data_IF_023653530121
#
_entry.id   IF_023653530121
#
_cell.length_a   1.000
_cell.length_b   1.000
_cell.length_c   1.000
_cell.angle_alpha   90.00
_cell.angle_beta   90.00
_cell.angle_gamma   90.00
#
_symmetry.space_group_name_H-M   'P 1'
#
loop_
_entity.id
_entity.type
_entity.pdbx_description
1 polymer ?
#
# COMPACT_ATOMS: atom_id res chain seq x y z
N UNK A 1 -14.74 -24.19 31.38
CA UNK A 1 -15.51 -23.05 31.19
C UNK A 1 -14.20 -22.04 30.81
N UNK A 2 -14.70 -21.52 29.17
CA UNK A 2 -13.34 -21.32 28.30
C UNK A 2 -13.72 -19.66 28.58
N UNK A 3 -13.86 -19.18 29.15
CA UNK A 3 -13.66 -16.94 29.05
C UNK A 3 -13.25 -16.85 27.47
N UNK A 4 -12.53 -17.36 26.58
CA UNK A 4 -11.90 -17.37 25.66
C UNK A 4 -12.88 -16.14 24.71
N UNK A 5 -13.97 -16.08 25.12
CA UNK A 5 -15.09 -15.04 23.68
C UNK A 5 -15.49 -13.57 24.30
N UNK A 6 -15.09 -12.99 24.96
CA UNK A 6 -15.16 -11.64 25.52
C UNK A 6 -14.03 -10.94 24.70
N UNK A 7 -12.80 -11.35 25.11
CA UNK A 7 -11.36 -10.79 24.67
C UNK A 7 -11.55 -9.88 23.17
N UNK A 8 -12.66 -11.08 22.20
CA UNK A 8 -11.85 -10.80 20.97
C UNK A 8 -13.31 -9.42 20.09
N UNK A 9 -13.95 -8.91 20.68
CA UNK A 9 -14.48 -7.55 20.36
C UNK A 9 -14.16 -6.56 20.96
N UNK A 10 -13.28 -6.95 22.40
CA UNK A 10 -12.59 -5.38 22.87
C UNK A 10 -11.56 -5.19 22.39
N UNK A 11 -10.64 -6.10 21.68
CA UNK A 11 -9.54 -5.96 21.02
C UNK A 11 -9.96 -5.75 19.22
N UNK A 12 -10.71 -6.01 18.87
CA UNK A 12 -11.16 -5.09 17.41
C UNK A 12 -11.62 -4.03 17.86
N UNK A 13 -12.72 -3.55 18.87
CA UNK A 13 -12.88 -2.01 18.93
C UNK A 13 -11.34 -1.35 19.44
N UNK A 14 -10.28 -1.59 19.92
CA UNK A 14 -8.96 -1.31 20.31
C UNK A 14 -8.61 -0.64 19.59
N UNK A 15 -8.36 -1.68 18.39
CA UNK A 15 -7.61 -1.35 16.88
C UNK A 15 -8.06 -0.53 16.00
N UNK A 16 -9.33 -0.90 16.11
CA UNK A 16 -10.75 0.13 15.06
C UNK A 16 -10.60 1.58 15.85
N UNK A 17 -10.32 2.03 17.03
CA UNK A 17 -10.44 3.09 17.73
C UNK A 17 -9.23 3.35 17.66
N UNK A 18 -7.68 2.73 17.70
CA UNK A 18 -6.61 3.35 17.07
C UNK A 18 -6.12 4.06 16.08
N UNK A 19 -6.78 3.11 15.03
CA UNK A 19 -7.02 3.79 13.70
C UNK A 19 -7.95 4.92 13.47
N UNK A 20 -9.13 4.98 13.98
CA UNK A 20 -9.76 5.97 13.56
C UNK A 20 -9.34 7.22 14.06
N UNK A 21 -8.80 6.85 15.40
CA UNK A 21 -7.73 8.07 15.97
C UNK A 21 -6.68 8.88 15.49
N UNK A 22 -6.09 7.57 14.36
CA UNK A 22 -4.81 7.95 13.49
C UNK A 22 -5.42 8.72 12.65
N UNK A 23 -6.68 8.45 12.19
CA UNK A 23 -7.02 8.57 11.01
C UNK A 23 -7.84 10.65 11.08
N UNK A 24 -8.36 10.38 12.67
CA UNK A 24 -9.26 11.98 13.36
C UNK A 24 -7.99 13.12 13.17
N UNK A 25 -7.05 12.82 13.72
CA UNK A 25 -5.81 13.70 13.18
C UNK A 25 -5.76 14.55 11.64
N UNK A 26 -6.63 13.73 10.89
CA UNK A 26 -6.39 14.42 9.41
C UNK A 26 -8.10 15.96 9.50
N UNK A 27 -7.64 16.98 9.91
CA UNK A 27 -8.72 17.44 9.74
C UNK A 27 -8.38 18.29 8.35
N UNK A 28 -9.30 17.78 7.29
CA UNK A 28 -9.66 18.49 6.27
C UNK A 28 -9.34 19.64 6.12
N UNK A 29 -7.74 20.37 5.79
CA UNK A 29 -7.93 21.39 5.28
C UNK A 29 -8.00 21.72 4.02
N UNK A 30 -8.38 23.44 4.13
CA UNK A 30 -8.84 23.65 2.73
C UNK A 30 -7.74 23.47 1.83
N UNK A 31 -8.21 23.54 0.98
CA UNK A 31 -7.04 23.25 -0.24
C UNK A 31 -6.36 23.88 -0.57
N UNK A 32 -5.00 23.94 -0.27
CA UNK A 32 -3.86 24.13 -0.71
C UNK A 32 -3.53 23.79 -2.10
N UNK A 33 -3.70 24.92 -2.49
CA UNK A 33 -3.76 24.90 -4.20
C UNK A 33 -3.00 23.86 -4.72
N UNK A 34 -3.33 23.18 -5.39
CA UNK A 34 -3.06 21.80 -6.26
C UNK A 34 -2.21 22.36 -7.34
N UNK A 35 -0.88 21.69 -7.34
CA UNK A 35 0.03 22.74 -8.26
C UNK A 35 -0.65 22.40 -9.66
N UNK A 36 -0.65 23.64 -10.16
CA UNK A 36 -1.07 23.83 -11.68
C UNK A 36 -0.96 22.54 -12.39
N UNK A 37 -1.64 21.45 -12.50
CA UNK A 37 -1.48 20.55 -13.36
C UNK A 37 -1.91 20.71 -15.15
N UNK A 38 -2.21 21.83 -15.64
CA UNK A 38 -2.92 22.46 -16.43
C UNK A 38 -1.40 22.31 -17.66
N UNK A 39 -0.92 22.72 -17.06
CA UNK A 39 1.08 22.41 -17.92
C UNK A 39 1.46 20.85 -18.23
N UNK A 40 0.97 20.24 -16.71
CA UNK A 40 1.82 18.99 -17.02
C UNK A 40 1.15 18.09 -18.12
N UNK A 41 1.95 17.34 -18.49
CA UNK A 41 1.03 16.84 -19.81
C UNK A 41 0.62 14.91 -19.27
N UNK A 42 0.26 15.16 -17.79
CA UNK A 42 -0.67 14.20 -17.06
C UNK A 42 -0.19 13.99 -15.40
N UNK A 43 -0.84 13.80 -14.65
CA UNK A 43 -0.77 12.85 -13.26
C UNK A 43 -0.15 11.90 -13.29
N UNK A 44 0.98 11.57 -12.85
CA UNK A 44 2.01 10.49 -12.60
C UNK A 44 2.50 10.23 -11.50
N UNK A 45 2.31 8.64 -11.01
CA UNK A 45 3.58 9.19 -9.57
C UNK A 45 4.84 9.86 -9.49
N UNK A 46 5.67 9.57 -10.61
CA UNK A 46 6.72 10.30 -10.54
C UNK A 46 6.62 11.39 -10.34
N UNK A 47 6.06 12.06 -10.08
CA UNK A 47 5.33 13.95 -10.13
C UNK A 47 4.98 14.05 -8.16
N UNK A 48 4.68 12.58 -7.63
CA UNK A 48 3.91 12.83 -6.32
C UNK A 48 5.20 12.19 -5.55
N UNK A 49 4.62 12.19 -4.19
CA UNK A 49 5.90 11.41 -3.04
C UNK A 49 5.21 9.43 -3.15
N UNK A 50 5.87 8.48 -2.71
CA UNK A 50 5.67 7.24 -3.08
C UNK A 50 4.23 6.67 -3.07
N UNK A 51 3.79 7.60 -1.58
CA UNK A 51 2.16 6.65 -1.61
C UNK A 51 1.49 7.70 -1.95
N UNK A 52 1.22 8.69 -2.57
CA UNK A 52 0.47 9.13 -3.85
C UNK A 52 -0.34 8.08 -4.71
N UNK A 53 0.27 7.77 -5.06
CA UNK A 53 -0.29 6.24 -6.28
C UNK A 53 0.81 4.84 -6.26
N UNK A 54 0.33 4.25 -4.95
CA UNK A 54 1.20 3.42 -4.81
C UNK A 54 0.58 2.11 -5.73
N UNK A 55 2.48 0.98 -6.22
CA UNK A 55 1.47 0.23 -6.81
C UNK A 55 1.17 -1.08 -6.14
N UNK A 56 -0.31 -1.56 -6.17
CA UNK A 56 -0.52 -2.53 -4.81
C UNK A 56 0.14 -3.59 -5.02
N UNK A 57 -0.01 -4.51 -3.73
CA UNK A 57 0.81 -5.22 -3.44
C UNK A 57 0.46 -6.69 -3.91
N UNK A 58 0.94 -7.65 -4.59
CA UNK A 58 0.31 -8.89 -5.12
C UNK A 58 0.22 -9.93 -3.66
N UNK A 59 -0.92 -10.75 -3.44
CA UNK A 59 -1.09 -11.25 -2.82
C UNK A 59 -0.87 -12.83 -2.82
N UNK A 60 -0.91 -13.59 -1.93
CA UNK A 60 -0.61 -15.08 -2.00
C UNK A 60 -2.26 -15.56 -2.75
N UNK A 61 -2.96 -15.38 -2.95
CA UNK A 61 -4.56 -15.57 -3.32
C UNK A 61 -5.22 -16.45 -1.94
N UNK A 62 -4.77 -16.35 -1.02
CA UNK A 62 -5.57 -16.60 0.58
C UNK A 62 -5.82 -15.22 1.55
N UNK A 63 -6.72 -15.53 2.11
CA UNK A 63 -7.18 -14.89 3.25
C UNK A 63 -6.61 -15.40 4.67
N UNK A 64 -5.97 -14.11 5.40
CA UNK A 64 -5.62 -15.09 6.89
C UNK A 64 -6.87 -15.30 7.54
N UNK A 65 -6.35 -16.02 8.11
CA UNK A 65 -7.35 -17.09 9.22
C UNK A 65 -7.18 -16.47 10.69
N UNK A 66 -6.39 -15.10 10.93
CA UNK A 66 -5.87 -15.07 12.51
C UNK A 66 -6.08 -13.49 12.45
N UNK A 67 -6.38 -12.56 13.52
CA UNK A 67 -6.32 -10.92 13.19
C UNK A 67 -4.52 -10.61 13.70
N UNK A 68 -4.32 -10.42 12.53
CA UNK A 68 -2.60 -9.79 12.42
C UNK A 68 -2.61 -8.32 12.21
N UNK A 69 -2.05 -7.58 12.73
CA UNK A 69 -1.58 -6.54 13.46
C UNK A 69 0.48 -6.71 12.89
N UNK A 70 0.30 -5.25 11.86
CA UNK A 70 1.74 -5.10 11.34
C UNK A 70 2.31 -3.89 11.52
N UNK A 71 3.19 -3.59 12.01
CA UNK A 71 3.92 -2.19 12.59
C UNK A 71 5.66 -2.21 11.43
N UNK A 72 5.45 -1.24 11.10
CA UNK A 72 6.75 -1.36 9.81
C UNK A 72 7.60 0.31 9.75
N UNK A 73 8.88 0.64 9.95
CA UNK A 73 9.29 1.40 9.35
C UNK A 73 9.78 1.74 8.24
N UNK A 74 9.41 2.19 6.99
CA UNK A 74 9.95 2.84 5.55
C UNK A 74 10.95 3.84 5.85
N UNK A 75 11.53 3.33 4.18
CA UNK A 75 12.55 4.53 4.02
C UNK A 75 12.46 4.13 2.32
N UNK A 76 12.00 5.58 1.52
CA UNK A 76 11.96 5.45 0.52
C UNK A 76 12.98 6.54 -0.27
N UNK A 77 13.73 6.36 -1.68
CA UNK A 77 14.69 7.00 -1.81
C UNK A 77 14.13 7.00 -3.30
N UNK A 78 13.46 8.38 -3.63
CA UNK A 78 13.23 9.01 -5.27
C UNK A 78 14.28 8.86 -6.49
N UNK A 79 14.22 8.56 -7.26
CA UNK A 79 15.26 8.83 -8.49
C UNK A 79 14.40 9.44 -9.21
N UNK A 80 14.02 10.34 -9.10
CA UNK A 80 13.54 11.57 -10.53
C UNK A 80 14.52 12.44 -10.78
N UNK A 81 15.36 12.38 -9.96
CA UNK A 81 16.50 13.38 -10.00
C UNK A 81 17.62 12.90 -9.46
N UNK A 82 18.61 13.54 -9.56
CA UNK A 82 20.27 13.24 -9.26
C UNK A 82 20.41 13.72 -7.50
N UNK A 83 18.92 14.91 -7.53
CA UNK A 83 19.34 15.33 -5.77
C UNK A 83 18.47 14.47 -4.88
N UNK A 84 18.36 15.05 -3.73
CA UNK A 84 17.77 14.13 -2.67
C UNK A 84 16.18 14.15 -2.48
N UNK A 85 16.00 13.13 -2.59
CA UNK A 85 14.10 12.45 -2.62
C UNK A 85 14.19 11.73 -1.57
N UNK A 86 14.11 12.03 -0.01
CA UNK A 86 13.99 10.82 1.10
C UNK A 86 12.65 11.33 1.64
N UNK A 87 11.98 9.78 1.81
CA UNK A 87 11.14 9.91 2.90
C UNK A 87 11.04 8.78 3.60
N UNK A 88 10.65 8.85 4.71
CA UNK A 88 10.55 8.04 6.27
C UNK A 88 9.01 8.32 6.51
N UNK A 89 8.25 6.86 6.48
CA UNK A 89 6.99 6.45 7.07
C UNK A 89 6.78 5.79 8.47
N UNK A 90 6.00 6.06 9.27
CA UNK A 90 5.74 5.15 10.28
C UNK A 90 4.26 4.40 9.56
N UNK A 91 4.29 3.00 8.92
CA UNK A 91 3.13 2.24 8.49
C UNK A 91 2.56 1.24 9.92
N UNK A 92 1.30 0.99 9.94
CA UNK A 92 0.29 0.11 10.26
C UNK A 92 -0.23 -0.24 9.35
N UNK A 93 -0.90 -1.67 9.80
CA UNK A 93 -1.60 -2.66 8.57
C UNK A 93 -2.31 -3.39 9.56
N UNK A 94 -3.68 -3.36 9.72
CA UNK A 94 -4.47 -4.48 10.40
C UNK A 94 -4.91 -5.43 9.80
N UNK A 95 -4.98 -7.06 9.12
CA UNK A 95 -5.74 -7.85 8.87
C UNK A 95 -6.61 -8.32 9.70
N UNK A 96 -8.12 -8.47 9.51
CA UNK A 96 -9.47 -8.67 10.68
C UNK A 96 -9.88 -9.48 10.14
N UNK A 97 -9.75 -11.23 10.17
CA UNK A 97 -11.10 -11.85 9.98
C UNK A 97 -12.21 -11.94 10.33
N UNK A 98 -13.52 -11.31 9.93
CA UNK A 98 -14.75 -11.22 9.81
C UNK A 98 -15.04 -12.61 9.83
N UNK A 99 -16.77 -12.57 9.92
CA UNK A 99 -17.60 -13.56 10.16
C UNK A 99 -17.30 -15.05 9.79
N UNK A 100 -16.19 -15.39 8.88
CA UNK A 100 -15.50 -16.52 8.62
C UNK A 100 -14.35 -16.15 8.21
N UNK A 101 -13.77 -17.78 8.30
CA UNK A 101 -12.58 -17.78 7.42
C UNK A 101 -12.38 -17.33 6.04
N UNK A 102 -13.25 -16.96 5.67
CA UNK A 102 -13.41 -16.39 4.13
C UNK A 102 -13.60 -15.16 3.31
N UNK A 103 -13.33 -13.97 4.90
CA UNK A 103 -13.28 -12.81 4.56
C UNK A 103 -12.71 -12.47 5.73
N UNK A 104 -11.90 -11.08 5.29
CA UNK A 104 -11.11 -10.37 5.88
C UNK A 104 -11.41 -8.85 5.48
N UNK A 105 -11.46 -8.41 6.70
CA UNK A 105 -11.43 -6.31 6.57
C UNK A 105 -9.65 -6.08 6.56
N UNK A 106 -9.39 -5.34 5.72
CA UNK A 106 -7.93 -5.39 5.80
C UNK A 106 -8.06 -3.54 6.11
N UNK A 107 -7.17 -3.13 7.12
CA UNK A 107 -6.92 -1.72 6.67
C UNK A 107 -5.35 -0.95 7.17
N UNK A 108 -4.95 -0.13 6.36
CA UNK A 108 -3.46 0.02 6.36
C UNK A 108 -3.94 1.97 6.04
N UNK A 109 -2.62 1.99 6.69
CA UNK A 109 -2.11 3.96 6.02
C UNK A 109 -0.36 3.56 6.64
N UNK A 110 -0.10 4.92 6.17
CA UNK A 110 1.12 5.52 6.55
C UNK A 110 0.66 6.71 7.84
N UNK A 111 0.81 6.07 9.10
CA UNK A 111 0.44 6.96 10.08
C UNK A 111 1.12 8.31 9.83
N UNK A 112 2.56 8.03 9.74
CA UNK A 112 3.06 9.37 9.65
C UNK A 112 4.25 9.45 8.55
N UNK A 113 4.44 10.56 7.83
CA UNK A 113 5.13 10.88 6.76
C UNK A 113 5.99 11.70 7.24
N UNK A 114 7.65 12.00 7.07
CA UNK A 114 8.42 12.24 6.72
C UNK A 114 9.21 12.71 5.59
N UNK A 115 9.44 13.77 5.15
CA UNK A 115 10.42 13.81 3.81
C UNK A 115 11.01 15.26 3.93
N UNK A 116 12.00 14.55 3.06
CA UNK A 116 13.04 15.43 2.75
C UNK A 116 13.31 15.75 1.11
N UNK A 117 13.34 17.10 0.71
CA UNK A 117 14.25 16.71 -0.54
C UNK A 117 14.61 18.28 -1.39
N UNK A 118 15.25 18.18 -2.31
CA UNK A 118 16.33 19.64 -2.40
C UNK A 118 15.64 20.33 -3.70
N UNK A 119 16.44 21.35 -4.04
CA UNK A 119 15.85 22.30 -5.08
C UNK A 119 15.57 21.78 -6.19
N UNK A 120 15.98 20.64 -7.14
CA UNK A 120 16.18 19.88 -7.95
C UNK A 120 14.75 18.87 -8.24
N UNK A 121 14.14 18.28 -6.91
CA UNK A 121 13.07 18.10 -6.79
C UNK A 121 12.17 18.61 -6.79
N UNK A 122 12.15 20.23 -6.14
CA UNK A 122 11.13 21.05 -6.00
C UNK A 122 10.99 21.53 -7.30
N UNK A 123 11.73 21.76 -8.45
CA UNK A 123 11.55 22.42 -9.53
C UNK A 123 10.97 21.21 -10.66
N UNK A 124 11.64 20.18 -10.30
CA UNK A 124 10.81 18.73 -10.78
C UNK A 124 9.91 18.48 -10.94
N UNK A 125 9.37 18.56 -9.99
CA UNK A 125 7.55 18.49 -9.34
C UNK A 125 6.66 19.65 -9.10
N UNK A 126 7.43 20.67 -9.86
CA UNK A 126 6.93 21.74 -9.33
C UNK A 126 5.82 22.47 -8.58
N UNK A 127 6.81 21.98 -7.30
CA UNK A 127 6.35 22.45 -5.79
C UNK A 127 6.37 23.99 -5.45
N UNK A 128 4.96 24.38 -5.15
CA UNK A 128 4.68 26.06 -4.77
C UNK A 128 4.86 26.27 -3.43
N UNK A 129 5.36 25.28 -2.15
CA UNK A 129 4.69 25.20 -1.06
C UNK A 129 6.27 26.18 -0.87
N UNK A 130 6.70 26.65 0.16
CA UNK A 130 7.47 27.37 1.20
C UNK A 130 8.60 26.49 1.32
N UNK A 131 9.78 26.83 1.06
CA UNK A 131 11.30 26.03 0.93
C UNK A 131 11.35 25.88 2.20
N UNK A 132 11.12 26.67 3.17
CA UNK A 132 11.71 26.87 4.94
C UNK A 132 10.67 25.89 5.67
N UNK A 133 9.48 25.26 4.60
CA UNK A 133 8.49 24.30 5.28
C UNK A 133 9.32 22.90 5.13
N UNK A 134 10.74 22.38 4.47
CA UNK A 134 11.43 21.56 4.24
C UNK A 134 12.74 21.36 5.20
N UNK A 135 12.45 20.28 5.89
CA UNK A 135 11.55 18.90 6.05
C UNK A 135 10.76 19.12 6.51
N UNK A 136 9.60 18.15 5.44
CA UNK A 136 7.85 18.28 5.72
C UNK A 136 7.92 17.37 7.08
N UNK A 137 6.56 17.14 7.27
CA UNK A 137 5.62 15.77 7.87
C UNK A 137 4.26 16.22 7.85
N UNK A 138 3.82 14.91 7.64
CA UNK A 138 2.38 14.37 7.42
C UNK A 138 2.15 12.91 7.39
N UNK A 139 0.57 12.79 7.26
CA UNK A 139 0.25 11.38 6.97
C UNK A 139 -0.08 11.31 5.72
N UNK A 140 -0.59 9.81 5.50
CA UNK A 140 -0.60 9.23 4.06
C UNK A 140 -2.02 9.21 3.98
N UNK A 141 -3.15 8.44 3.24
CA UNK A 141 -4.22 7.91 3.05
C UNK A 141 -4.34 6.97 3.62
N UNK A 142 -6.04 6.26 4.15
CA UNK A 142 -6.31 5.50 4.70
C UNK A 142 -6.29 4.50 3.54
N UNK A 143 -6.50 3.12 3.58
CA UNK A 143 -6.80 2.20 2.84
C UNK A 143 -7.68 1.25 3.93
N UNK A 144 -9.14 1.08 2.96
CA UNK A 144 -9.68 -0.10 3.74
C UNK A 144 -10.17 -0.86 2.45
N UNK A 145 -9.98 -2.34 2.69
CA UNK A 145 -9.69 -3.11 2.08
C UNK A 145 -10.81 -4.57 2.37
N UNK A 146 -11.58 -4.91 1.62
CA UNK A 146 -12.23 -6.21 1.95
C UNK A 146 -11.93 -7.46 0.82
N UNK A 147 -11.72 -8.74 1.23
CA UNK A 147 -10.67 -9.48 0.87
C UNK A 147 -11.71 -10.79 0.94
N UNK A 148 -12.11 -11.34 -0.11
CA UNK A 148 -13.28 -12.64 -0.07
C UNK A 148 -12.31 -13.78 -0.71
N UNK A 149 -12.15 -14.98 -0.06
CA UNK A 149 -11.38 -15.93 -0.43
C UNK A 149 -13.41 -16.97 -1.37
N UNK A 150 -12.98 -17.00 -2.62
CA UNK A 150 -13.67 -17.18 -3.37
C UNK A 150 -13.68 -18.87 -3.55
N UNK A 151 -12.46 -19.36 -3.66
CA UNK A 151 -11.89 -20.77 -3.83
C UNK A 151 -11.33 -21.13 -2.66
N UNK A 152 -11.43 -21.99 -2.00
CA UNK A 152 -10.30 -22.54 -0.92
C UNK A 152 -9.45 -23.80 -2.06
N UNK A 153 -8.45 -23.60 -1.68
CA UNK A 153 -7.14 -24.15 -2.41
C UNK A 153 -7.27 -26.19 -1.88
N UNK A 154 -7.21 -27.06 -3.22
CA UNK A 154 -7.21 -28.40 -2.67
C UNK A 154 -6.16 -28.68 -3.81
N UNK A 155 -5.95 -29.86 -3.55
CA UNK A 155 -4.44 -30.65 -4.51
C UNK A 155 -5.00 -29.97 -6.27
N UNK A 156 -6.03 -30.39 -5.94
CA UNK A 156 -6.82 -30.55 -7.56
C UNK A 156 -7.31 -28.84 -8.46
N UNK A 157 -7.25 -28.14 -7.12
CA UNK A 157 -7.60 -26.53 -7.74
C UNK A 157 -6.92 -25.94 -6.81
N UNK A 158 -6.76 -24.23 -7.76
CA UNK A 158 -6.12 -22.98 -7.16
C UNK A 158 -7.00 -22.83 -6.01
N UNK A 159 -6.31 -21.37 -5.06
CA UNK A 159 -7.11 -20.35 -4.58
C UNK A 159 -7.55 -19.79 -5.30
N UNK A 160 -9.13 -19.22 -5.03
CA UNK A 160 -9.13 -17.58 -5.71
C UNK A 160 -9.47 -16.84 -4.26
N UNK A 161 -9.01 -15.42 -4.38
CA UNK A 161 -9.22 -14.13 -3.99
C UNK A 161 -9.38 -12.80 -5.16
N UNK A 162 -10.96 -12.55 -4.24
CA UNK A 162 -10.54 -10.88 -4.77
C UNK A 162 -10.81 -10.00 -3.84
N UNK A 163 -10.36 -8.74 -4.46
CA UNK A 163 -10.25 -7.91 -3.17
C UNK A 163 -11.19 -6.34 -3.98
N UNK A 164 -11.52 -5.77 -2.71
CA UNK A 164 -12.28 -4.40 -2.98
C UNK A 164 -11.34 -3.71 -2.47
N UNK A 165 -10.81 -2.54 -3.03
CA UNK A 165 -10.12 -1.65 -1.67
C UNK A 165 -10.36 -0.17 -2.39
N UNK A 166 -10.50 0.82 -1.19
CA UNK A 166 -10.97 2.10 -1.48
C UNK A 166 -9.48 2.77 -0.62
N UNK A 167 -9.08 3.85 -1.33
CA UNK A 167 -8.14 4.77 -0.97
C UNK A 167 -9.00 5.79 -0.34
N UNK A 168 -8.54 6.34 0.87
CA UNK A 168 -9.69 7.98 1.14
C UNK A 168 -8.33 9.16 0.50
N UNK A 169 -9.19 10.14 0.97
CA UNK A 169 -8.88 11.28 0.49
C UNK A 169 -8.74 12.06 1.92
N UNK A 170 -7.65 10.85 2.83
CA UNK A 170 -7.34 11.37 4.34
C UNK A 170 -6.00 12.09 4.88
N UNK A 171 -5.35 12.23 3.63
CA UNK A 171 -4.01 12.11 3.86
C UNK A 171 -3.94 14.01 4.63
N UNK A 172 -3.12 14.23 5.13
CA UNK A 172 -2.57 15.49 5.32
C UNK A 172 -1.53 16.12 5.05
N UNK A 173 -0.86 16.01 3.82
CA UNK A 173 0.30 15.99 3.51
C UNK A 173 0.41 17.02 1.84
N UNK A 174 -0.67 17.78 1.18
CA UNK A 174 -1.03 18.49 0.72
C UNK A 174 0.01 19.58 0.49
N UNK A 175 -0.04 19.91 -0.97
CA UNK A 175 0.77 20.91 -1.35
C UNK A 175 2.13 20.72 -1.33
N UNK A 176 3.09 19.66 -1.06
CA UNK A 176 4.58 19.09 -1.29
C UNK A 176 4.44 18.48 -2.15
N UNK A 177 3.36 17.87 -3.13
CA UNK A 177 3.67 16.91 -4.29
C UNK A 177 3.59 15.63 -3.79
N UNK A 178 3.32 15.64 -2.09
CA UNK A 178 3.25 14.15 -1.63
C UNK A 178 2.18 13.02 -1.59
N UNK A 179 0.63 13.78 -1.76
CA UNK A 179 -0.30 13.12 -1.75
C UNK A 179 -1.13 13.58 -3.15
N UNK A 180 -1.87 13.12 -3.43
CA UNK A 180 -3.14 13.83 -4.29
C UNK A 180 -4.58 13.49 -3.92
N UNK A 181 -5.14 14.65 -3.38
CA UNK A 181 -6.50 14.90 -2.24
C UNK A 181 -7.20 14.39 -2.99
N UNK A 182 -7.24 13.10 -3.29
CA UNK A 182 -8.59 12.14 -3.96
C UNK A 182 -8.81 10.78 -3.65
N UNK A 183 -9.84 10.42 -3.60
CA UNK A 183 -10.38 8.65 -3.12
C UNK A 183 -9.74 8.15 -4.82
N UNK A 184 -9.00 6.66 -4.42
CA UNK A 184 -8.91 5.56 -5.27
C UNK A 184 -9.45 4.50 -4.64
N UNK A 185 -9.13 3.46 -5.80
CA UNK A 185 -10.26 2.04 -5.74
C UNK A 185 -9.36 1.49 -6.71
N UNK A 186 -9.57 0.13 -6.14
CA UNK A 186 -9.38 -1.02 -7.26
C UNK A 186 -9.85 -2.42 -6.78
N UNK A 187 -10.08 -2.96 -7.95
CA UNK A 187 -10.30 -4.49 -7.42
C UNK A 187 -9.84 -5.29 -8.42
N UNK A 188 -9.29 -6.29 -7.53
CA UNK A 188 -8.87 -7.48 -8.05
C UNK A 188 -8.89 -8.81 -7.96
N UNK A 189 -8.35 -9.85 -8.70
CA UNK A 189 -8.45 -11.32 -8.59
C UNK A 189 -7.36 -12.07 -8.75
N UNK A 190 -7.50 -12.16 -7.32
CA UNK A 190 -5.72 -13.44 -7.26
C UNK A 190 -6.21 -14.73 -7.41
N UNK A 191 -5.62 -15.68 -8.75
CA UNK A 191 -5.23 -17.10 -8.00
C UNK A 191 -4.05 -17.69 -7.33
N UNK A 192 -3.67 -18.37 -6.50
CA UNK A 192 -2.84 -18.98 -5.77
C UNK A 192 -2.71 -20.18 -5.99
N UNK A 193 -1.39 -21.18 -6.25
CA UNK A 193 -1.40 -22.43 -6.04
C UNK A 193 -0.59 -22.67 -5.45
N UNK A 194 -0.51 -24.02 -4.22
CA UNK A 194 0.96 -24.13 -3.36
C UNK A 194 1.65 -25.46 -4.21
N UNK A 195 2.79 -26.02 -3.66
CA UNK A 195 3.29 -27.14 -3.55
C UNK A 195 4.62 -27.23 -2.71
N UNK A 196 3.88 -27.79 -1.74
CA UNK A 196 4.69 -27.76 -0.24
C UNK A 196 4.92 -26.30 0.34
N UNK A 197 6.06 -26.17 0.61
CA UNK A 197 6.50 -24.68 1.09
C UNK A 197 6.17 -23.51 0.25
N UNK A 198 6.27 -23.50 -1.26
CA UNK A 198 6.21 -23.21 -2.44
C UNK A 198 4.57 -22.45 -2.97
N UNK A 199 4.48 -21.67 -3.60
CA UNK A 199 3.46 -20.83 -3.70
C UNK A 199 3.53 -19.62 -5.21
N UNK A 200 2.97 -20.09 -5.84
CA UNK A 200 3.01 -18.89 -6.99
C UNK A 200 1.52 -18.38 -7.01
N UNK A 201 1.55 -17.05 -7.24
CA UNK A 201 -0.03 -16.34 -7.60
C UNK A 201 0.17 -15.65 -8.79
N UNK A 202 -1.00 -15.43 -9.46
CA UNK A 202 -1.50 -14.28 -10.48
C UNK A 202 -2.31 -13.77 -10.22
N UNK A 203 -2.13 -12.04 -10.29
CA UNK A 203 -2.96 -11.10 -9.77
C UNK A 203 -3.50 -10.33 -11.11
N UNK A 204 -4.52 -9.69 -11.65
CA UNK A 204 -5.42 -9.09 -12.50
C UNK A 204 -6.44 -8.65 -11.93
N UNK A 205 -6.85 -7.06 -12.04
CA UNK A 205 -7.36 -6.39 -11.97
C UNK A 205 -8.11 -4.85 -12.27
N UNK A 206 -8.81 -4.18 -11.88
CA UNK A 206 -8.97 -2.53 -12.64
C UNK A 206 -8.50 -2.28 -11.26
N UNK A 207 -7.96 -0.70 -11.16
CA UNK A 207 -7.56 0.11 -11.04
C UNK A 207 -7.99 1.91 -11.00
N UNK A 208 -8.43 2.35 -9.95
CA UNK A 208 -8.69 4.07 -10.29
C UNK A 208 -8.08 4.94 -9.63
N UNK A 209 -6.91 5.59 -9.77
CA UNK A 209 -6.67 6.76 -9.01
C UNK A 209 -7.10 7.78 -9.34
N UNK A 210 -8.21 8.01 -8.60
CA UNK A 210 -9.07 9.57 -9.12
C UNK A 210 -8.31 10.82 -9.04
N UNK A 211 -7.84 11.51 -10.67
CA UNK A 211 -7.24 13.11 -10.43
C UNK A 211 -7.91 13.88 -10.43
N UNK A 212 -9.78 13.87 -10.77
CA UNK A 212 -10.00 15.63 -10.99
C UNK A 212 -9.78 15.85 -12.31
N UNK A 213 -9.44 15.24 -12.73
CA UNK A 213 -8.62 15.57 -14.71
C UNK A 213 -10.11 14.98 -15.40
N UNK A 214 -9.76 15.29 -16.77
CA UNK A 214 -10.74 15.24 -17.70
C UNK A 214 -10.30 13.65 -18.75
N UNK A 215 -9.27 13.40 -17.75
CA UNK A 215 -8.40 12.36 -18.50
C UNK A 215 -9.05 11.03 -18.05
N UNK A 216 -8.70 10.02 -18.84
CA UNK A 216 -8.95 8.60 -17.77
C UNK A 216 -8.48 8.07 -16.60
N UNK A 217 -8.39 7.55 -15.69
CA UNK A 217 -8.54 7.43 -14.46
C UNK A 217 -8.60 6.08 -14.32
N UNK A 218 -8.86 4.92 -14.94
CA UNK A 218 -9.03 3.46 -14.78
C UNK A 218 -7.56 2.74 -15.30
N UNK A 219 -7.23 2.03 -15.13
CA UNK A 219 -6.38 1.35 -15.45
C UNK A 219 -6.45 -0.69 -15.12
N UNK A 220 -5.66 -1.27 -15.87
CA UNK A 220 -6.04 -2.40 -15.55
C UNK A 220 -4.23 -3.07 -14.84
N UNK A 221 -4.52 -2.92 -13.85
CA UNK A 221 -3.91 -3.92 -12.56
C UNK A 221 -3.37 -5.49 -12.57
N UNK A 222 -2.13 -5.80 -12.62
CA UNK A 222 -1.60 -6.94 -12.98
C UNK A 222 -0.32 -7.50 -12.43
N UNK A 223 -0.28 -8.39 -12.03
CA UNK A 223 1.52 -9.43 -11.27
C UNK A 223 1.27 -10.11 -11.10
N UNK A 224 2.47 -10.96 -10.91
CA UNK A 224 3.09 -12.26 -10.65
C UNK A 224 3.48 -12.49 -9.06
N UNK A 225 3.15 -13.23 -7.87
CA UNK A 225 3.97 -13.51 -6.86
C UNK A 225 4.44 -14.95 -6.56
N UNK A 226 6.10 -15.17 -6.30
CA UNK A 226 6.25 -16.26 -5.79
C UNK A 226 6.57 -16.56 -4.29
N UNK A 227 6.26 -17.08 -3.36
CA UNK A 227 5.58 -17.35 -1.88
C UNK A 227 6.62 -18.56 -1.37
N UNK A 228 7.39 -18.43 -0.18
CA UNK A 228 7.73 -19.52 0.24
C UNK A 228 7.64 -19.69 1.65
N UNK A 229 6.85 -20.61 2.30
CA UNK A 229 6.25 -20.69 3.37
C UNK A 229 7.18 -21.79 4.19
N UNK A 230 8.53 -21.56 4.68
CA UNK A 230 8.86 -22.40 5.46
C UNK A 230 8.95 -22.75 6.81
N UNK A 231 9.66 -23.32 7.67
CA UNK A 231 8.92 -23.22 9.12
C UNK A 231 9.63 -22.12 10.12
N UNK A 232 10.86 -21.43 9.73
CA UNK A 232 11.32 -20.28 10.54
C UNK A 232 11.31 -19.00 9.57
N UNK A 233 11.74 -19.27 8.09
CA UNK A 233 11.73 -18.02 7.38
C UNK A 233 10.79 -18.29 6.46
N UNK A 234 10.03 -17.10 5.86
CA UNK A 234 9.26 -16.73 4.86
C UNK A 234 10.45 -15.88 3.48
N UNK A 235 10.10 -16.24 2.69
CA UNK A 235 10.30 -15.41 1.17
C UNK A 235 8.74 -15.37 0.80
N UNK A 236 9.01 -13.95 -0.50
CA UNK A 236 8.20 -13.38 -1.23
C UNK A 236 8.75 -12.65 -1.97
N UNK A 237 8.69 -12.95 -3.55
CA UNK A 237 9.01 -12.13 -4.81
C UNK A 237 7.97 -11.61 -5.43
N UNK A 238 7.86 -10.51 -5.82
CA UNK A 238 6.49 -10.08 -6.50
C UNK A 238 6.70 -9.00 -7.20
N UNK A 239 6.19 -9.07 -8.44
CA UNK A 239 6.15 -8.42 -9.69
C UNK A 239 4.78 -7.73 -10.33
N UNK A 240 4.85 -6.39 -10.14
CA UNK A 240 3.52 -6.11 -10.66
C UNK A 240 3.72 -4.26 -11.04
N UNK A 241 2.55 -3.99 -11.60
CA UNK A 241 2.02 -2.78 -12.07
C UNK A 241 0.94 -2.52 -11.99
N UNK A 242 0.43 -1.34 -13.11
CA UNK A 242 -0.55 -0.85 -13.62
C UNK A 242 -0.21 -0.30 -14.82
N UNK A 243 -1.42 -0.07 -15.64
CA UNK A 243 -1.27 0.28 -17.47
C UNK A 243 -2.63 0.97 -17.74
N UNK A 244 -2.54 1.67 -18.13
CA UNK A 244 -3.82 2.73 -18.89
C UNK A 244 -4.32 4.04 -18.46
N UNK A 245 -3.96 4.45 -17.16
CA UNK A 245 -4.25 5.13 -16.07
C UNK A 245 -3.72 6.53 -16.87
N UNK A 246 -4.45 7.42 -17.39
CA UNK A 246 -4.39 8.98 -17.61
C UNK A 246 -4.16 8.58 -19.18
N UNK A 247 -4.41 8.37 -19.99
CA UNK A 247 -4.04 7.66 -21.31
C UNK A 247 -2.71 8.32 -22.14
N UNK A 248 -1.52 8.24 -21.19
CA UNK A 248 -0.56 8.68 -21.21
C UNK A 248 0.67 7.82 -21.30
N UNK A 249 0.49 6.81 -21.55
CA UNK A 249 1.06 5.65 -21.18
C UNK A 249 2.19 5.43 -20.29
N UNK A 250 2.02 6.04 -19.39
CA UNK A 250 2.48 5.92 -18.20
C UNK A 250 2.10 4.17 -17.46
N UNK A 251 2.99 3.50 -17.42
CA UNK A 251 2.68 1.51 -16.62
C UNK A 251 3.98 1.11 -15.89
N UNK A 252 3.55 2.05 -14.41
CA UNK A 252 3.98 2.34 -13.39
C UNK A 252 4.47 0.74 -12.61
N UNK A 253 5.58 0.36 -12.40
CA UNK A 253 6.17 -0.91 -12.19
C UNK A 253 7.05 -1.27 -10.97
N UNK A 254 7.36 -2.43 -10.84
CA UNK A 254 8.15 -2.54 -9.38
C UNK A 254 8.58 -4.29 -9.40
N UNK A 255 9.12 -4.03 -8.76
CA UNK A 255 10.00 -5.29 -8.24
C UNK A 255 9.99 -5.30 -6.43
N UNK A 256 9.13 -6.37 -5.83
CA UNK A 256 9.30 -6.56 -4.42
C UNK A 256 9.43 -7.81 -3.86
N UNK A 257 10.92 -7.80 -3.07
CA UNK A 257 11.34 -8.88 -1.97
C UNK A 257 10.76 -8.46 -0.59
N UNK A 258 10.69 -9.62 0.27
CA UNK A 258 10.50 -9.62 1.73
C UNK A 258 10.98 -11.11 2.07
N UNK A 259 11.82 -11.00 3.17
CA UNK A 259 12.45 -12.00 3.88
C UNK A 259 12.00 -11.84 5.55
N UNK A 260 10.63 -12.64 5.93
CA UNK A 260 10.50 -12.61 7.28
C UNK A 260 10.87 -13.80 8.10
N UNK A 261 10.72 -13.67 9.58
CA UNK A 261 11.28 -15.18 10.63
C UNK A 261 10.05 -15.14 11.32
N UNK A 262 9.30 -16.37 11.29
CA UNK A 262 8.70 -17.06 12.36
C UNK A 262 8.97 -17.25 13.46
N UNK A 263 8.43 -16.41 14.24
CA UNK A 263 8.88 -16.41 15.37
C UNK A 263 7.52 -16.88 16.64
N UNK A 264 6.77 -17.38 15.96
CA UNK A 264 5.48 -17.97 16.56
C UNK A 264 4.54 -16.88 16.65
N UNK A 265 3.90 -15.82 17.46
CA UNK A 265 3.17 -14.67 17.57
C UNK A 265 3.76 -13.69 16.25
N UNK A 266 5.05 -13.38 16.25
CA UNK A 266 5.75 -12.47 15.88
C UNK A 266 6.24 -12.85 14.48
N UNK A 267 6.28 -11.83 13.80
CA UNK A 267 7.18 -12.08 12.07
C UNK A 267 8.02 -10.91 12.20
N UNK A 268 8.61 -10.76 12.61
CA UNK A 268 9.88 -9.41 11.95
C UNK A 268 10.27 -10.23 10.64
N UNK A 269 10.10 -9.10 9.95
CA UNK A 269 10.56 -8.78 8.40
C UNK A 269 11.30 -7.66 7.97
N UNK A 270 12.18 -8.11 7.01
CA UNK A 270 12.53 -6.79 5.94
C UNK A 270 12.20 -7.28 4.52
N UNK A 271 11.94 -5.83 4.05
CA UNK A 271 11.09 -6.18 2.95
C UNK A 271 11.80 -4.72 1.56
N UNK A 272 12.33 -5.20 0.40
CA UNK A 272 12.85 -4.36 -0.76
C UNK A 272 11.61 -3.89 -1.74
N UNK A 273 11.80 -2.51 -2.37
CA UNK A 273 10.92 -2.84 -3.00
C UNK A 273 11.40 -1.94 -4.00
N UNK A 274 11.80 -2.19 -5.40
CA UNK A 274 12.28 -1.25 -6.59
C UNK A 274 11.50 -0.60 -7.26
N UNK A 275 11.13 0.67 -8.09
CA UNK A 275 10.36 0.86 -9.06
C UNK A 275 11.34 0.49 -10.50
N UNK A 276 10.56 0.08 -11.09
CA UNK A 276 11.63 -0.50 -12.69
C UNK A 276 10.47 0.42 -13.91
N UNK A 277 9.76 0.90 -13.71
CA UNK A 277 8.81 1.54 -15.04
C UNK A 277 7.99 2.55 -14.23
N UNK A 278 8.45 4.08 -14.28
CA UNK A 278 7.19 5.47 -14.38
C UNK A 278 6.89 5.31 -12.55
N UNK A 279 7.91 4.64 -11.79
CA UNK A 279 7.69 4.59 -9.96
C UNK A 279 9.00 4.58 -9.88
N UNK A 280 9.49 6.14 -9.66
CA UNK A 280 10.51 5.89 -9.19
C UNK A 280 11.30 6.40 -8.03
N UNK A 281 10.87 5.15 -7.26
CA UNK A 281 11.66 5.21 -5.55
C UNK A 281 11.98 3.47 -5.37
N UNK A 282 13.05 3.56 -4.65
CA UNK A 282 12.95 2.64 -4.17
C UNK A 282 12.82 2.58 -2.66
N UNK A 283 12.42 1.67 -2.11
CA UNK A 283 11.74 1.43 -0.63
C UNK A 283 12.63 0.19 0.16
N UNK A 284 12.87 0.63 1.52
CA UNK A 284 13.57 -0.35 2.32
C UNK A 284 12.49 -0.23 3.53
N UNK A 285 11.39 -1.34 3.94
CA UNK A 285 10.61 -1.64 4.85
C UNK A 285 11.21 -2.88 6.18
N UNK A 286 11.28 -2.25 7.56
CA UNK A 286 11.81 -2.84 8.45
C UNK A 286 10.54 -3.07 9.02
N UNK A 287 9.81 -4.04 9.50
CA UNK A 287 8.59 -4.69 9.86
C UNK A 287 8.42 -5.55 11.04
N UNK A 288 7.19 -6.09 11.85
CA UNK A 288 7.51 -6.64 12.50
C UNK A 288 5.56 -7.27 13.03
N UNK A 289 5.12 -8.42 12.19
CA UNK A 289 3.58 -8.73 11.79
C UNK A 289 3.35 -9.30 13.46
N UNK A 290 2.08 -8.88 14.32
CA UNK A 290 1.87 -10.11 15.29
C UNK A 290 0.86 -10.60 15.05
N UNK A 291 0.30 -11.52 15.32
CA UNK A 291 -0.45 -12.72 15.33
C UNK A 291 -1.52 -13.24 16.42
N UNK A 292 -2.95 -12.99 16.77
CA UNK A 292 -3.60 -12.69 18.06
C UNK A 292 -4.42 -14.10 17.73
#
# INVERSE_FOLDING_TARGET
MHCSGLFRPVRLCLIVAILLLAASGSYAQTPILKPDMTERTGVAPRWFGPNAFPIPEITDGRVRDRLTVELAGDYYRGHLTDGQDDTYDLFLRAYIPLFSDRVNLTLWMPVMEFWKYDASVREARRILSDPAKDPGRGSGDLYVSVDIQLLTETDRRPAVMVRSVLKTASANCFGYARDYDSAGYFFDATVGKGWGPFRLSATTGFLCWQTGTARQNDAVQYGLGAFYDGRIVNLSAQWGGYFGWERQGDAPMSVRLRLGFDAGRFEPYLQAQRGLHDYPFTQLRLGCAWRF
#
